data_IF_043403245186
#
_entry.id   IF_043403245186
#
_cell.length_a   1.000
_cell.length_b   1.000
_cell.length_c   1.000
_cell.angle_alpha   90.00
_cell.angle_beta   90.00
_cell.angle_gamma   90.00
#
_symmetry.space_group_name_H-M   'P 1'
#
loop_
_entity.id
_entity.type
_entity.pdbx_description
1 polymer ?
#
# COMPACT_ATOMS: atom_id res chain seq x y z
N UNK A 1 10.03 33.90 -27.80
CA UNK A 1 9.39 32.76 -26.57
C UNK A 1 9.92 31.70 -27.05
N UNK A 2 11.06 31.05 -26.58
CA UNK A 2 12.04 30.08 -26.38
C UNK A 2 11.31 28.60 -25.33
N UNK A 3 10.75 27.75 -26.25
CA UNK A 3 10.78 26.39 -25.35
C UNK A 3 11.81 25.92 -24.51
N UNK A 4 11.19 26.10 -23.59
CA UNK A 4 12.56 24.78 -22.65
C UNK A 4 11.86 23.32 -22.86
N UNK A 5 13.00 22.96 -23.67
CA UNK A 5 12.49 21.36 -23.68
C UNK A 5 12.80 20.87 -22.04
N UNK A 6 12.20 20.07 -21.58
CA UNK A 6 12.01 18.96 -20.81
C UNK A 6 13.76 18.30 -20.45
N UNK A 7 14.27 17.95 -21.73
CA UNK A 7 15.50 17.19 -21.74
C UNK A 7 16.99 17.88 -21.68
N UNK A 8 17.16 19.09 -21.14
CA UNK A 8 17.76 19.85 -20.93
C UNK A 8 18.86 20.05 -19.35
N UNK A 9 17.89 19.23 -18.39
CA UNK A 9 18.22 18.77 -16.84
C UNK A 9 19.41 17.65 -16.29
N UNK A 10 19.47 17.00 -17.28
CA UNK A 10 20.03 15.71 -17.19
C UNK A 10 21.71 15.63 -17.46
N UNK A 11 22.07 17.14 -17.66
CA UNK A 11 23.47 17.13 -18.19
C UNK A 11 24.21 18.32 -17.50
N UNK A 12 24.52 18.19 -16.07
CA UNK A 12 25.60 18.73 -15.23
C UNK A 12 25.81 18.35 -14.26
N UNK A 13 26.65 16.56 -13.80
CA UNK A 13 26.99 16.35 -12.71
C UNK A 13 28.96 15.91 -12.83
N UNK A 14 29.23 17.34 -12.31
CA UNK A 14 30.89 17.22 -12.09
C UNK A 14 31.40 16.45 -11.39
N UNK A 15 32.06 15.52 -11.49
CA UNK A 15 32.87 14.28 -10.62
C UNK A 15 33.31 15.46 -9.64
N UNK A 16 33.07 14.94 -8.23
CA UNK A 16 34.35 15.32 -7.14
C UNK A 16 34.22 13.59 -6.80
N UNK A 17 35.64 13.28 -6.42
CA UNK A 17 35.77 11.97 -5.52
C UNK A 17 35.91 12.69 -4.08
N UNK A 18 34.87 12.18 -3.61
CA UNK A 18 34.95 12.12 -1.93
C UNK A 18 34.58 10.80 -1.23
N UNK A 19 35.21 9.87 -1.19
CA UNK A 19 35.35 8.58 -0.64
C UNK A 19 35.03 8.90 0.95
N UNK A 20 33.15 8.58 0.92
CA UNK A 20 32.66 8.16 2.01
C UNK A 20 32.00 6.87 1.33
N UNK A 21 32.28 5.60 2.12
CA UNK A 21 31.60 4.17 1.96
C UNK A 21 30.28 3.88 2.11
N UNK A 22 29.40 4.16 1.41
CA UNK A 22 28.36 4.06 1.77
C UNK A 22 28.24 2.50 0.80
N UNK A 23 28.06 1.58 1.64
CA UNK A 23 27.78 0.20 1.66
C UNK A 23 26.26 0.24 1.76
N UNK A 24 25.98 0.29 0.60
CA UNK A 24 24.39 0.13 0.63
C UNK A 24 24.89 -1.77 0.14
N UNK A 25 24.54 -1.86 1.42
CA UNK A 25 24.04 -3.45 1.37
C UNK A 25 22.94 -2.92 1.07
N UNK A 26 22.64 -3.32 -0.25
CA UNK A 26 21.37 -4.09 -1.02
C UNK A 26 21.83 -5.72 -0.73
N UNK A 27 21.09 -5.88 0.42
CA UNK A 27 20.76 -6.64 1.27
C UNK A 27 19.59 -7.14 0.48
N UNK A 28 19.60 -7.99 -0.90
CA UNK A 28 19.02 -8.80 -1.28
C UNK A 28 19.07 -10.17 -1.11
N UNK A 29 17.99 -9.70 0.15
CA UNK A 29 18.33 -11.44 0.62
C UNK A 29 17.46 -12.05 0.11
N UNK A 30 18.11 -12.90 -0.93
CA UNK A 30 17.91 -14.21 -1.51
C UNK A 30 17.77 -15.05 -0.29
N UNK A 31 16.19 -14.73 0.78
CA UNK A 31 16.17 -15.11 1.66
C UNK A 31 15.04 -16.23 0.76
N UNK A 32 15.30 -17.63 0.72
CA UNK A 32 14.22 -18.38 0.48
C UNK A 32 13.22 -18.52 1.60
N UNK A 33 12.33 -17.83 1.24
CA UNK A 33 10.88 -17.82 2.19
C UNK A 33 10.32 -18.79 2.53
N UNK A 34 11.38 -19.59 3.21
CA UNK A 34 10.90 -20.45 4.38
C UNK A 34 9.90 -20.33 5.71
N UNK A 35 9.10 -20.86 5.37
CA UNK A 35 7.62 -20.63 6.08
C UNK A 35 6.61 -21.13 5.09
N UNK A 36 5.77 -21.67 6.05
CA UNK A 36 4.41 -22.20 5.25
C UNK A 36 3.63 -20.80 5.69
N UNK A 37 2.59 -20.70 4.49
CA UNK A 37 1.24 -19.64 4.35
C UNK A 37 0.64 -19.63 5.10
N UNK A 38 -0.22 -18.79 6.41
CA UNK A 38 -1.44 -19.05 6.81
C UNK A 38 -2.63 -18.87 6.37
N UNK A 39 -2.63 -18.37 4.75
CA UNK A 39 -4.02 -18.99 3.83
C UNK A 39 -2.95 -18.77 2.29
N UNK A 40 -3.37 -19.55 1.68
CA UNK A 40 -3.70 -19.46 0.06
C UNK A 40 -4.58 -18.96 -0.65
N UNK A 41 -4.60 -18.17 -1.69
CA UNK A 41 -5.80 -18.08 -2.79
C UNK A 41 -5.08 -19.12 -4.01
N UNK A 42 -5.83 -19.66 -4.21
CA UNK A 42 -5.46 -20.28 -5.97
C UNK A 42 -6.92 -20.00 -6.95
N UNK A 43 -6.15 -20.34 -8.08
CA UNK A 43 -7.01 -20.08 -9.04
C UNK A 43 -7.83 -18.67 -9.83
N UNK A 44 -7.18 -17.76 -9.01
CA UNK A 44 -7.99 -16.37 -9.28
C UNK A 44 -7.30 -15.48 -10.41
N UNK A 45 -7.68 -14.16 -10.74
CA UNK A 45 -7.20 -13.09 -11.57
C UNK A 45 -7.03 -12.35 -10.25
N UNK A 46 -5.17 -12.88 -10.41
CA UNK A 46 -4.61 -11.35 -9.40
C UNK A 46 -4.13 -10.44 -9.83
N UNK A 47 -4.75 -8.76 -9.19
CA UNK A 47 -4.02 -7.51 -10.27
C UNK A 47 -3.23 -7.26 -9.05
N UNK A 48 -1.23 -7.84 -9.13
CA UNK A 48 -0.04 -7.05 -8.56
C UNK A 48 -0.43 -5.70 -8.61
N UNK A 49 -0.39 -4.80 -9.53
CA UNK A 49 0.02 -3.45 -9.78
C UNK A 49 1.59 -3.28 -9.66
N UNK A 50 2.36 -4.68 -9.68
CA UNK A 50 3.64 -4.71 -10.23
C UNK A 50 3.61 -5.07 -11.86
N UNK A 51 4.53 -3.69 -12.33
CA UNK A 51 4.67 -3.55 -13.77
C UNK A 51 5.44 -5.01 -14.28
N UNK A 52 6.53 -5.56 -13.37
CA UNK A 52 6.92 -6.95 -14.31
C UNK A 52 6.02 -8.18 -13.77
N UNK A 53 5.15 -8.18 -12.69
CA UNK A 53 4.62 -9.48 -12.95
C UNK A 53 2.93 -8.60 -12.71
N UNK A 54 2.30 -7.79 -13.86
CA UNK A 54 1.08 -7.47 -13.20
C UNK A 54 -0.07 -8.10 -13.05
N UNK A 55 -0.28 -9.61 -13.34
CA UNK A 55 -1.11 -10.39 -13.11
C UNK A 55 -0.66 -11.71 -12.97
N UNK A 56 -1.47 -12.55 -11.56
CA UNK A 56 -0.80 -14.16 -11.23
C UNK A 56 -2.15 -14.63 -10.88
N UNK A 57 -2.20 -16.25 -10.46
CA UNK A 57 -2.71 -16.91 -9.90
C UNK A 57 -2.95 -17.16 -9.07
N UNK A 58 -2.04 -16.80 -8.54
CA UNK A 58 -2.53 -17.45 -7.06
C UNK A 58 -1.46 -16.24 -5.90
N UNK A 59 -1.43 -16.09 -4.69
CA UNK A 59 -1.19 -15.53 -3.12
C UNK A 59 -0.93 -16.63 -2.38
N UNK A 60 0.40 -16.05 -1.69
CA UNK A 60 0.24 -16.93 -0.43
C UNK A 60 0.65 -15.66 0.61
N UNK A 61 -0.37 -15.88 1.95
CA UNK A 61 -0.09 -15.18 2.95
C UNK A 61 0.17 -15.92 4.42
N UNK A 62 0.37 -14.91 5.01
CA UNK A 62 1.17 -15.18 5.96
C UNK A 62 1.39 -13.78 7.64
N UNK A 63 0.32 -14.27 8.70
CA UNK A 63 -0.35 -13.13 9.16
C UNK A 63 -1.07 -12.02 8.51
N UNK A 64 -0.39 -11.08 8.35
CA UNK A 64 -0.51 -9.17 7.65
C UNK A 64 0.35 -8.95 6.25
N UNK A 65 1.38 -10.17 6.48
CA UNK A 65 1.90 -9.91 5.10
C UNK A 65 2.12 -10.70 3.34
N UNK A 66 2.02 -10.12 2.90
CA UNK A 66 2.27 -11.44 1.46
C UNK A 66 3.36 -11.95 1.02
N UNK A 67 3.55 -13.02 1.47
CA UNK A 67 4.77 -14.09 1.14
C UNK A 67 4.91 -14.64 -0.33
N UNK A 68 4.57 -14.56 -1.05
CA UNK A 68 4.59 -14.48 -2.72
C UNK A 68 3.19 -14.53 -3.65
N UNK A 69 3.62 -14.36 -4.28
CA UNK A 69 2.65 -14.12 -5.79
C UNK A 69 3.27 -15.01 -6.95
N UNK A 70 2.74 -15.32 -7.74
CA UNK A 70 2.62 -16.23 -8.79
C UNK A 70 1.49 -17.12 -9.37
N UNK A 71 2.68 -18.66 -10.02
CA UNK A 71 1.57 -19.72 -10.70
C UNK A 71 0.60 -20.44 -9.42
N UNK A 72 -0.55 -21.03 -9.45
CA UNK A 72 -0.66 -21.88 -8.52
C UNK A 72 0.02 -22.93 -7.93
N UNK A 73 1.04 -23.57 -9.07
CA UNK A 73 1.98 -24.57 -8.47
C UNK A 73 2.60 -23.70 -7.58
N UNK A 74 3.77 -22.63 -7.72
CA UNK A 74 4.32 -22.19 -6.72
C UNK A 74 4.31 -21.91 -5.52
N UNK A 75 2.63 -21.57 -5.77
CA UNK A 75 2.20 -21.27 -4.72
C UNK A 75 1.36 -22.14 -3.33
N UNK A 76 1.21 -23.45 -4.47
CA UNK A 76 1.31 -24.34 -2.97
C UNK A 76 2.40 -24.97 -2.40
N UNK A 77 3.13 -24.54 -2.87
CA UNK A 77 4.89 -25.09 -1.65
C UNK A 77 4.66 -24.33 -0.63
N UNK A 78 3.99 -23.28 -0.55
CA UNK A 78 3.99 -22.51 0.80
C UNK A 78 2.84 -22.78 1.74
N UNK A 79 1.97 -24.30 1.31
CA UNK A 79 0.94 -24.59 1.81
C UNK A 79 1.47 -25.88 2.87
N UNK A 80 0.79 -25.86 4.22
CA UNK A 80 0.66 -27.08 4.74
C UNK A 80 -0.82 -27.28 5.57
N UNK A 81 -0.86 -28.53 6.21
CA UNK A 81 -2.04 -28.85 6.86
C UNK A 81 -3.26 -27.58 7.54
N UNK A 82 -2.12 -26.70 7.89
CA UNK A 82 -2.70 -25.73 8.93
C UNK A 82 -3.03 -24.44 8.12
N UNK A 83 -2.74 -24.67 6.78
CA UNK A 83 -3.17 -23.42 5.79
C UNK A 83 -3.97 -23.37 5.43
N UNK A 84 -5.36 -22.25 5.98
CA UNK A 84 -6.79 -21.82 4.84
C UNK A 84 -6.51 -22.01 3.27
N UNK A 85 -7.24 -22.61 2.39
CA UNK A 85 -6.89 -22.70 1.36
C UNK A 85 -8.64 -21.91 0.88
N UNK A 86 -8.50 -21.14 -0.27
CA UNK A 86 -9.45 -20.08 -0.79
C UNK A 86 -9.38 -20.33 -2.08
N UNK A 87 -10.52 -21.12 -2.81
CA UNK A 87 -10.47 -21.28 -4.37
C UNK A 87 -11.13 -20.08 -5.09
N UNK A 88 -10.19 -19.49 -5.45
CA UNK A 88 -10.19 -18.21 -6.16
C UNK A 88 -10.97 -18.33 -7.55
N UNK A 89 -11.34 -19.43 -8.24
CA UNK A 89 -11.87 -19.34 -9.51
C UNK A 89 -12.91 -18.30 -9.95
N UNK A 90 -12.75 -17.43 -10.98
CA UNK A 90 -13.62 -16.89 -11.38
C UNK A 90 -13.92 -15.31 -10.19
N UNK A 91 -12.90 -15.61 -9.52
CA UNK A 91 -12.70 -14.25 -9.15
C UNK A 91 -11.64 -13.50 -9.53
N UNK A 92 -11.64 -12.30 -8.57
CA UNK A 92 -10.34 -11.03 -9.78
C UNK A 92 -10.31 -10.75 -7.95
N UNK A 93 -8.62 -10.66 -7.83
CA UNK A 93 -7.81 -10.03 -6.31
C UNK A 93 -7.19 -9.14 -7.08
N UNK A 94 -7.43 -7.75 -5.51
CA UNK A 94 -6.78 -6.64 -6.24
C UNK A 94 -6.13 -5.82 -4.72
N UNK A 95 -4.66 -5.27 -4.80
CA UNK A 95 -4.80 -4.34 -3.67
C UNK A 95 -6.33 -3.69 -3.44
N UNK A 96 -6.19 -2.93 -1.97
CA UNK A 96 -7.24 -2.16 -1.51
C UNK A 96 -7.03 -1.11 -2.04
N UNK A 97 -8.40 -0.56 -2.73
CA UNK A 97 -8.58 0.71 -2.51
C UNK A 97 -8.17 2.02 -2.12
N UNK A 98 -7.19 2.89 -2.51
CA UNK A 98 -6.85 3.98 -2.15
C UNK A 98 -7.72 5.07 -2.99
N UNK A 99 -8.82 5.91 -2.18
CA UNK A 99 -9.24 7.26 -3.03
C UNK A 99 -8.93 8.07 -2.52
N UNK A 100 -7.70 8.88 -2.93
CA UNK A 100 -7.28 10.32 -2.76
C UNK A 100 -8.22 11.54 -2.70
N UNK A 101 -9.29 11.59 -3.46
CA UNK A 101 -10.26 12.42 -3.78
C UNK A 101 -11.65 11.49 -3.58
N UNK A 102 -12.16 12.02 -2.22
CA UNK A 102 -13.57 11.39 -2.48
C UNK A 102 -14.49 12.47 -1.63
N UNK A 103 -15.60 12.14 -1.68
CA UNK A 103 -16.39 12.85 -1.02
C UNK A 103 -17.64 11.51 -0.08
N UNK A 104 -17.12 11.67 1.06
CA UNK A 104 -17.97 10.86 1.95
C UNK A 104 -18.69 11.26 2.47
N UNK A 105 -19.98 11.76 2.12
CA UNK A 105 -20.84 12.94 2.68
C UNK A 105 -21.62 12.02 4.03
N UNK A 106 -21.57 10.83 4.07
CA UNK A 106 -22.26 10.47 5.50
C UNK A 106 -21.30 10.17 6.36
N UNK A 107 -19.87 9.94 5.71
CA UNK A 107 -18.98 9.76 6.69
C UNK A 107 -18.48 11.15 7.63
N UNK A 108 -18.68 12.20 7.04
CA UNK A 108 -18.68 13.85 7.83
C UNK A 108 -19.32 14.02 8.94
N UNK A 109 -20.66 13.65 8.95
CA UNK A 109 -21.52 13.94 10.30
C UNK A 109 -21.20 12.58 11.39
N UNK A 110 -20.61 11.78 11.22
CA UNK A 110 -20.81 10.55 12.24
C UNK A 110 -19.37 10.53 12.37
N UNK A 111 -18.05 10.65 11.82
CA UNK A 111 -17.04 10.74 12.45
C UNK A 111 -16.18 11.81 12.54
N UNK A 112 -16.37 12.81 11.53
CA UNK A 112 -15.91 14.27 11.65
C UNK A 112 -16.42 14.96 12.75
N UNK A 113 -15.98 16.39 12.49
CA UNK A 113 -16.65 17.70 13.05
C UNK A 113 -17.22 18.62 11.84
N UNK A 114 -18.66 19.10 12.09
CA UNK A 114 -19.17 19.73 11.26
C UNK A 114 -18.57 21.23 11.08
N UNK A 115 -17.86 21.63 10.40
CA UNK A 115 -17.06 23.19 9.79
C UNK A 115 -17.71 23.65 9.13
N UNK A 116 -19.13 23.26 8.27
CA UNK A 116 -19.75 24.21 7.35
C UNK A 116 -20.33 25.43 8.60
N UNK A 117 -19.62 26.16 9.04
CA UNK A 117 -20.05 27.04 9.93
C UNK A 117 -20.04 28.15 9.34
N UNK A 118 -20.67 29.72 9.61
CA UNK A 118 -20.86 30.71 9.35
C UNK A 118 -19.29 31.71 9.97
N UNK A 119 -18.74 31.59 10.92
CA UNK A 119 -17.64 32.07 11.56
C UNK A 119 -16.32 31.13 12.16
N UNK A 120 -15.40 31.81 12.04
CA UNK A 120 -13.94 30.86 11.87
C UNK A 120 -13.95 30.70 13.44
N UNK A 121 -14.98 31.61 14.53
CA UNK A 121 -14.57 31.02 16.27
C UNK A 121 -15.41 30.02 15.91
N UNK A 122 -16.56 29.59 15.52
CA UNK A 122 -17.33 28.88 15.91
C UNK A 122 -16.93 27.30 15.29
N UNK A 123 -16.22 27.55 14.33
CA UNK A 123 -15.38 26.50 13.59
C UNK A 123 -14.42 26.10 13.86
N UNK A 124 -13.67 26.49 15.22
CA UNK A 124 -12.28 26.70 16.22
C UNK A 124 -13.00 25.58 17.39
N UNK A 125 -14.41 25.93 17.71
CA UNK A 125 -15.18 25.26 18.98
C UNK A 125 -15.17 24.24 18.73
N UNK A 126 -15.91 24.31 17.66
CA UNK A 126 -16.70 22.28 17.06
C UNK A 126 -14.85 21.76 16.87
N UNK A 127 -14.24 21.83 16.40
CA UNK A 127 -13.05 21.10 16.30
C UNK A 127 -12.38 20.90 17.56
N UNK A 128 -12.42 21.70 18.68
CA UNK A 128 -11.63 21.87 20.01
C UNK A 128 -12.90 20.85 20.59
N UNK A 129 -14.40 20.86 20.81
CA UNK A 129 -15.17 20.00 21.10
C UNK A 129 -14.86 18.34 21.08
N UNK A 130 -14.81 18.12 19.26
CA UNK A 130 -14.46 17.03 19.14
C UNK A 130 -12.76 16.57 19.42
N UNK A 131 -11.68 17.67 19.50
CA UNK A 131 -10.56 17.13 19.77
C UNK A 131 -10.79 16.63 21.15
N UNK A 132 -11.36 17.45 21.93
CA UNK A 132 -11.66 17.10 23.24
C UNK A 132 -12.13 15.53 23.78
N UNK A 133 -13.30 15.10 22.61
CA UNK A 133 -14.35 13.93 23.23
C UNK A 133 -13.00 12.65 22.26
N UNK A 134 -12.60 12.62 21.66
CA UNK A 134 -11.47 11.98 20.59
C UNK A 134 -10.28 11.63 21.62
N UNK A 135 -10.28 10.47 21.67
CA UNK A 135 -9.36 9.35 22.46
C UNK A 135 -7.54 9.58 21.76
N UNK A 136 -6.70 9.80 22.77
CA UNK A 136 -5.26 10.21 22.25
C UNK A 136 -4.98 9.30 21.06
N UNK A 137 -3.96 9.93 20.29
CA UNK A 137 -3.31 9.15 18.67
C UNK A 137 -4.72 8.81 17.50
N UNK A 138 -5.66 9.36 17.90
CA UNK A 138 -6.92 9.13 16.55
C UNK A 138 -7.29 10.98 16.12
N UNK A 139 -7.13 10.21 14.87
CA UNK A 139 -7.60 11.87 14.30
C UNK A 139 -9.09 12.42 14.61
N UNK A 140 -8.91 14.10 14.58
CA UNK A 140 -10.03 14.98 14.55
C UNK A 140 -10.64 15.30 13.38
#
# INVERSE_FOLDING_TARGET
>A
MTELSRRKFLGASAALPLGIGFSTSANAQDGTLSGSASMIVTGANILTMNWDQPVVEAIAIRGDRILAVGSNEEILHFANAGTTRIDGRGLTVTPGFIDAHSHPLFAEEAIGANVNLPRIADVKEALARKAANTPPGHWV
#
